data_IF_033301600816
#
_entry.id   IF_033301600816
#
_cell.length_a   1.000
_cell.length_b   1.000
_cell.length_c   1.000
_cell.angle_alpha   90.00
_cell.angle_beta   90.00
_cell.angle_gamma   90.00
#
_symmetry.space_group_name_H-M   'P 1'
#
loop_
_entity.id
_entity.type
_entity.pdbx_description
1 polymer ?
#
# COMPACT_ATOMS: atom_id res chain seq x y z
N UNK A 1 40.42 -1.28 -16.17
CA UNK A 1 39.63 -1.97 -14.65
C UNK A 1 39.01 -1.49 -14.53
N UNK A 2 37.53 -1.77 -14.57
CA UNK A 2 36.37 -0.93 -13.69
C UNK A 2 36.25 -2.54 -12.44
N UNK A 3 36.40 -1.98 -11.35
CA UNK A 3 36.03 -2.43 -10.56
C UNK A 3 35.07 -2.89 -10.45
N UNK A 4 34.40 -4.10 -10.68
CA UNK A 4 32.99 -4.81 -10.43
C UNK A 4 32.83 -4.27 -9.11
N UNK A 5 32.07 -3.03 -8.43
CA UNK A 5 31.07 -2.38 -7.32
C UNK A 5 30.56 -3.53 -7.01
N UNK A 6 31.00 -4.55 -5.91
CA UNK A 6 30.55 -5.48 -5.26
C UNK A 6 29.00 -4.79 -4.31
N UNK A 7 27.77 -4.98 -5.30
CA UNK A 7 26.85 -5.18 -4.83
C UNK A 7 26.24 -5.41 -3.68
N UNK A 8 26.60 -4.99 -2.37
CA UNK A 8 25.84 -5.59 -1.39
C UNK A 8 24.80 -5.40 -1.34
N UNK A 9 23.74 -6.75 -1.45
CA UNK A 9 22.20 -6.62 -1.16
C UNK A 9 21.83 -6.36 -0.38
N UNK A 10 20.79 -4.77 -0.43
CA UNK A 10 19.61 -4.68 0.64
C UNK A 10 19.34 -5.82 1.41
N UNK A 11 19.62 -5.68 2.66
CA UNK A 11 19.33 -7.21 3.60
C UNK A 11 18.70 -7.11 4.85
N UNK A 12 17.87 -7.68 5.43
CA UNK A 12 17.38 -7.45 6.87
C UNK A 12 18.02 -8.93 7.30
N UNK A 13 18.00 -8.48 8.65
CA UNK A 13 18.71 -9.51 9.37
C UNK A 13 18.39 -11.10 9.25
N UNK A 14 18.62 -12.11 9.60
CA UNK A 14 17.81 -13.31 9.57
C UNK A 14 17.27 -13.39 10.73
N UNK A 15 17.19 -12.55 11.94
CA UNK A 15 16.22 -12.39 13.11
C UNK A 15 14.80 -11.81 12.36
N UNK A 16 14.97 -10.61 11.73
CA UNK A 16 13.88 -9.67 11.53
C UNK A 16 12.90 -11.00 10.51
N UNK A 17 13.69 -11.46 9.36
CA UNK A 17 13.36 -12.23 8.43
C UNK A 17 12.15 -13.49 9.02
N UNK A 18 13.02 -14.13 9.79
CA UNK A 18 12.23 -15.24 10.71
C UNK A 18 10.95 -14.77 11.72
N UNK A 19 11.03 -13.34 11.99
CA UNK A 19 9.97 -12.65 13.11
C UNK A 19 9.27 -12.74 12.22
N UNK A 20 9.12 -11.91 10.65
CA UNK A 20 7.79 -11.71 9.86
C UNK A 20 7.76 -13.01 9.54
N UNK A 21 8.18 -14.44 9.32
CA UNK A 21 7.92 -15.49 9.01
C UNK A 21 6.77 -16.28 9.86
N UNK A 22 7.20 -16.05 11.14
CA UNK A 22 6.81 -16.46 12.36
C UNK A 22 5.33 -15.88 12.22
N UNK A 23 5.14 -14.27 11.97
CA UNK A 23 3.73 -13.90 12.31
C UNK A 23 2.93 -13.81 10.77
N UNK A 24 3.51 -14.05 9.67
CA UNK A 24 2.91 -13.78 8.76
C UNK A 24 2.35 -15.17 7.82
N UNK A 25 3.54 -16.16 8.57
CA UNK A 25 3.45 -17.59 7.34
C UNK A 25 4.53 -16.51 6.08
N UNK A 26 5.27 -18.05 6.04
CA UNK A 26 6.70 -17.57 5.15
C UNK A 26 6.13 -17.69 3.80
N UNK A 27 4.90 -18.40 3.07
CA UNK A 27 4.33 -17.45 1.82
C UNK A 27 4.02 -16.18 1.69
N UNK A 28 4.22 -15.44 2.90
CA UNK A 28 3.54 -14.08 2.16
C UNK A 28 4.73 -13.24 2.81
N UNK A 29 6.04 -13.57 3.13
CA UNK A 29 7.07 -12.81 3.01
C UNK A 29 8.07 -13.22 2.20
N UNK A 30 9.05 -12.62 1.62
CA UNK A 30 10.12 -12.72 0.39
C UNK A 30 11.38 -12.06 0.60
N UNK A 31 12.27 -12.45 0.04
CA UNK A 31 13.36 -12.10 -0.19
C UNK A 31 13.74 -12.33 -1.83
N UNK A 32 13.16 -12.94 -2.32
CA UNK A 32 13.29 -13.39 -3.94
C UNK A 32 13.44 -12.14 -4.82
N UNK A 33 14.25 -12.17 -5.16
CA UNK A 33 14.56 -11.08 -6.04
C UNK A 33 13.39 -10.40 -7.27
N UNK A 34 13.11 -11.66 -7.92
CA UNK A 34 11.52 -11.51 -9.33
C UNK A 34 10.64 -10.97 -8.29
N UNK A 35 10.29 -11.17 -6.62
CA UNK A 35 9.49 -10.93 -6.20
C UNK A 35 9.68 -9.45 -6.08
N UNK A 36 10.40 -9.05 -5.01
CA UNK A 36 11.22 -7.77 -5.06
C UNK A 36 11.04 -6.65 -6.09
N UNK A 37 11.21 -7.15 -7.35
CA UNK A 37 11.24 -6.27 -8.14
C UNK A 37 9.75 -6.22 -9.41
N UNK A 38 8.72 -7.51 -9.11
CA UNK A 38 7.64 -7.32 -9.40
C UNK A 38 6.41 -6.06 -8.27
N UNK A 39 7.38 -6.30 -7.24
CA UNK A 39 6.24 -5.35 -6.22
C UNK A 39 7.00 -3.80 -6.08
N UNK A 40 7.77 -3.52 -6.23
CA UNK A 40 8.83 -2.67 -6.43
C UNK A 40 8.43 -1.63 -7.79
N UNK A 41 8.08 -1.96 -8.90
CA UNK A 41 7.60 -1.64 -10.49
C UNK A 41 6.61 -0.70 -10.13
N UNK A 42 7.11 0.72 -10.84
CA UNK A 42 6.23 1.77 -11.03
C UNK A 42 5.57 1.33 -12.27
N UNK A 43 4.12 2.05 -12.42
CA UNK A 43 3.66 1.98 -13.69
C UNK A 43 3.16 2.96 -14.41
N UNK A 44 4.13 4.04 -14.04
CA UNK A 44 3.80 4.87 -15.43
C UNK A 44 5.31 5.58 -15.43
N UNK A 45 6.15 5.23 -16.24
CA UNK A 45 7.73 6.17 -16.92
C UNK A 45 7.38 7.58 -17.12
N UNK A 46 6.55 8.17 -16.42
CA UNK A 46 6.80 9.59 -16.81
C UNK A 46 7.61 10.48 -17.10
N UNK A 47 8.74 9.97 -17.19
CA UNK A 47 9.94 10.47 -17.28
C UNK A 47 10.96 9.75 -17.97
N UNK A 48 11.20 8.17 -18.05
CA UNK A 48 12.76 7.76 -18.50
C UNK A 48 13.72 7.57 -17.31
N UNK A 49 13.34 8.27 -16.88
CA UNK A 49 14.19 9.34 -15.74
C UNK A 49 14.11 8.04 -14.86
N UNK A 50 13.31 7.94 -14.45
CA UNK A 50 12.98 6.74 -13.10
C UNK A 50 13.32 5.57 -13.26
N UNK A 51 13.89 4.77 -14.60
CA UNK A 51 13.99 3.67 -14.83
C UNK A 51 15.22 3.22 -14.53
N UNK A 52 16.25 4.24 -14.07
CA UNK A 52 17.61 4.38 -14.16
C UNK A 52 17.37 3.94 -12.52
N UNK A 53 16.76 4.09 -12.15
CA UNK A 53 16.91 3.98 -10.65
C UNK A 53 16.20 2.42 -10.43
N UNK A 54 15.15 2.24 -10.83
CA UNK A 54 14.38 1.03 -10.72
C UNK A 54 15.55 -0.29 -11.42
N UNK A 55 16.25 -0.34 -11.98
CA UNK A 55 17.41 -0.96 -12.30
C UNK A 55 18.63 -1.09 -11.23
N UNK A 56 19.15 0.15 -10.50
CA UNK A 56 19.43 0.11 -9.48
C UNK A 56 19.77 -0.53 -8.08
N UNK A 57 20.08 -2.38 -8.17
CA UNK A 57 19.66 -3.03 -7.43
C UNK A 57 20.19 -2.75 -6.27
N UNK A 58 20.94 -1.60 -5.46
CA UNK A 58 21.03 -1.13 -4.04
C UNK A 58 19.58 -0.46 -3.90
N UNK A 59 18.97 -0.15 -4.63
CA UNK A 59 17.66 1.01 -4.34
C UNK A 59 16.03 0.09 -4.14
N UNK A 60 16.66 -1.07 -4.23
CA UNK A 60 15.08 -2.05 -4.08
C UNK A 60 15.35 -2.49 -2.22
N UNK A 61 14.15 -2.85 -1.97
CA UNK A 61 13.80 -3.00 -0.73
C UNK A 61 13.98 -4.28 -0.22
N UNK A 62 14.58 -4.88 0.99
CA UNK A 62 15.27 -5.99 1.46
C UNK A 62 14.08 -7.03 1.47
N UNK A 63 12.95 -7.06 1.67
CA UNK A 63 11.94 -7.66 1.36
C UNK A 63 10.45 -7.49 1.58
N UNK A 64 9.57 -7.94 0.68
CA UNK A 64 7.96 -7.75 0.70
C UNK A 64 7.27 -8.66 1.47
N UNK A 65 6.42 -8.16 2.41
CA UNK A 65 5.58 -8.35 3.43
C UNK A 65 4.19 -8.33 2.85
N UNK A 66 3.00 -9.14 2.87
CA UNK A 66 1.64 -9.27 2.17
C UNK A 66 0.85 -9.53 3.81
N UNK A 67 0.60 -8.40 4.46
CA UNK A 67 -0.59 -8.77 5.33
C UNK A 67 -2.12 -8.76 5.11
N UNK A 68 -2.56 -9.93 5.44
CA UNK A 68 -4.33 -9.89 5.81
C UNK A 68 -5.11 -8.77 6.59
N UNK A 69 -4.50 -8.20 7.74
CA UNK A 69 -5.46 -7.87 8.40
C UNK A 69 -4.73 -6.74 9.63
N UNK A 70 -5.09 -6.01 10.24
CA UNK A 70 -5.14 -4.64 10.71
C UNK A 70 -3.78 -5.39 11.88
N UNK A 71 -4.16 -6.06 12.61
CA UNK A 71 -3.20 -6.91 13.44
C UNK A 71 -2.34 -7.37 13.21
N UNK A 72 -1.81 -8.07 12.00
CA UNK A 72 -0.67 -8.47 10.83
C UNK A 72 0.27 -6.91 10.93
N UNK A 73 -0.22 -6.19 10.30
CA UNK A 73 -0.04 -4.85 10.23
C UNK A 73 0.54 -4.17 11.36
N UNK A 74 -0.11 -4.57 12.29
CA UNK A 74 0.74 -3.88 13.88
C UNK A 74 2.09 -4.44 13.86
N UNK A 75 1.99 -5.66 13.97
CA UNK A 75 3.22 -6.39 14.23
C UNK A 75 4.00 -6.59 13.62
N UNK A 76 4.10 -6.33 12.20
CA UNK A 76 5.56 -6.22 11.19
C UNK A 76 5.67 -4.65 11.81
N UNK A 77 5.13 -3.57 11.94
CA UNK A 77 5.40 -2.31 12.50
C UNK A 77 6.45 -2.65 13.84
N UNK A 78 5.81 -3.36 14.82
CA UNK A 78 6.33 -3.60 16.63
C UNK A 78 7.66 -4.39 16.00
N UNK A 79 8.00 -5.62 15.01
CA UNK A 79 9.06 -6.09 14.58
C UNK A 79 10.16 -5.16 14.12
N UNK A 80 9.57 -4.17 13.10
CA UNK A 80 10.15 -2.87 12.66
C UNK A 80 11.40 -2.35 13.77
N UNK A 81 10.25 -1.40 14.32
CA UNK A 81 10.63 -0.66 15.65
C UNK A 81 11.36 -1.28 16.40
N UNK A 82 11.38 -2.88 16.74
CA UNK A 82 12.30 -3.26 17.84
C UNK A 82 13.69 -3.46 17.16
N UNK A 83 13.87 -3.81 16.05
CA UNK A 83 14.97 -4.09 15.18
C UNK A 83 15.46 -2.96 14.42
N UNK A 84 15.01 -1.72 14.57
CA UNK A 84 15.09 -0.44 13.95
C UNK A 84 15.28 -0.36 12.30
N UNK A 85 14.07 -1.63 11.68
CA UNK A 85 14.39 -1.49 10.24
C UNK A 85 13.36 -0.58 9.90
N UNK A 86 13.64 -0.27 8.46
CA UNK A 86 12.42 1.04 7.63
C UNK A 86 11.63 -0.25 7.02
N UNK A 87 10.31 1.01 6.85
CA UNK A 87 8.72 0.30 7.12
C UNK A 87 8.30 1.39 6.26
N UNK A 88 8.06 0.83 4.57
CA UNK A 88 7.56 1.47 2.98
C UNK A 88 6.10 0.84 3.16
N UNK A 89 5.00 1.28 3.19
CA UNK A 89 3.96 0.59 2.89
C UNK A 89 3.28 0.82 1.26
N UNK A 90 3.12 0.37 0.28
CA UNK A 90 2.90 0.29 -0.89
C UNK A 90 1.66 -0.72 -1.04
N UNK A 91 0.99 0.40 -2.23
CA UNK A 91 -0.59 -0.13 -2.49
C UNK A 91 -0.06 -1.07 -4.37
N UNK A 92 -0.12 -0.41 -5.28
CA UNK A 92 -0.07 -0.46 -6.48
C UNK A 92 0.67 0.07 -7.28
N UNK A 93 1.30 1.77 -6.56
CA UNK A 93 2.07 2.17 -7.60
C UNK A 93 1.72 3.09 -8.42
N UNK A 94 0.23 3.08 -9.16
CA UNK A 94 0.09 3.65 -10.46
C UNK A 94 0.64 4.98 -10.56
N UNK A 95 0.33 5.98 -9.98
CA UNK A 95 0.72 7.34 -9.83
C UNK A 95 1.57 7.54 -8.92
N UNK A 96 2.73 6.65 -8.46
CA UNK A 96 3.72 6.92 -7.80
C UNK A 96 5.08 7.71 -8.81
N UNK A 97 5.94 8.83 -8.57
CA UNK A 97 6.79 9.31 -9.04
C UNK A 97 8.15 8.68 -8.51
N UNK A 98 7.77 7.71 -7.28
CA UNK A 98 8.93 7.54 -6.25
C UNK A 98 8.26 5.88 -6.16
N UNK A 99 8.43 4.61 -5.94
CA UNK A 99 8.06 3.70 -5.36
C UNK A 99 8.87 3.51 -4.27
N UNK A 100 8.86 1.86 -3.53
CA UNK A 100 9.86 1.61 -2.21
C UNK A 100 11.26 1.35 -2.73
N UNK A 101 12.04 2.82 -3.14
CA UNK A 101 13.58 2.44 -3.75
C UNK A 101 13.89 3.76 -2.43
N UNK A 102 14.95 2.59 -1.85
CA UNK A 102 15.81 3.33 -0.50
C UNK A 102 17.34 2.58 -0.53
N UNK A 103 18.14 3.43 -0.77
CA UNK A 103 19.82 2.78 0.13
C UNK A 103 19.40 2.06 0.88
N UNK A 104 18.89 2.08 1.83
CA UNK A 104 18.79 1.54 3.32
C UNK A 104 17.87 0.30 3.01
N UNK A 105 18.39 -0.82 4.11
CA UNK A 105 17.58 -2.25 3.99
C UNK A 105 16.26 -1.69 4.49
N UNK A 106 15.00 -2.14 3.85
CA UNK A 106 13.52 -1.57 4.22
C UNK A 106 12.98 -2.81 3.93
N UNK A 107 11.45 -2.71 4.49
CA UNK A 107 10.42 -4.04 4.53
C UNK A 107 9.26 -3.47 3.68
N UNK A 108 8.93 -3.39 2.79
CA UNK A 108 7.96 -2.86 1.81
C UNK A 108 6.69 -3.71 2.20
N UNK A 109 5.40 -3.10 2.44
CA UNK A 109 4.53 -3.81 3.07
C UNK A 109 3.64 -3.62 2.16
N UNK A 110 3.23 -4.64 1.41
CA UNK A 110 1.82 -4.34 0.13
C UNK A 110 0.44 -4.58 0.68
N UNK A 111 0.03 -4.00 0.68
CA UNK A 111 -1.70 -4.49 1.02
C UNK A 111 -2.11 -5.37 0.64
N UNK A 112 -2.22 -5.64 -0.60
CA UNK A 112 -3.42 -6.54 -1.77
C UNK A 112 -3.93 -7.53 -1.26
N UNK A 113 -3.86 -8.12 0.04
CA UNK A 113 -4.22 -9.28 0.48
C UNK A 113 -5.51 -8.62 1.71
N UNK A 114 -5.52 -7.36 1.71
CA UNK A 114 -6.82 -6.10 2.57
C UNK A 114 -7.55 -5.50 1.40
N UNK A 115 -8.35 -6.44 0.59
CA UNK A 115 -9.06 -5.95 -0.58
C UNK A 115 -10.31 -6.23 -0.33
N UNK A 116 -11.45 -6.32 0.85
CA UNK A 116 -12.45 -6.55 0.73
C UNK A 116 -13.49 -5.27 1.19
N UNK A 117 -14.88 -4.68 -0.03
CA UNK A 117 -15.64 -4.20 0.72
C UNK A 117 -16.14 -4.98 1.98
N UNK A 118 -16.29 -4.39 3.42
CA UNK A 118 -16.58 -5.34 4.32
C UNK A 118 -18.47 -4.72 4.57
N UNK A 119 -18.59 -3.59 4.58
CA UNK A 119 -20.19 -3.21 4.99
C UNK A 119 -20.34 -2.00 3.83
N UNK A 120 -21.48 -2.24 3.14
CA UNK A 120 -22.32 -1.00 2.76
C UNK A 120 -23.12 -0.70 3.83
N UNK A 121 -23.09 0.46 4.29
CA UNK A 121 -24.64 1.50 5.08
C UNK A 121 -25.24 2.32 3.93
N UNK A 122 -26.93 1.45 3.58
CA UNK A 122 -27.48 2.38 2.80
C UNK A 122 -28.48 3.39 3.25
N UNK A 123 -28.62 3.35 4.49
CA UNK A 123 -29.39 4.10 5.75
C UNK A 123 -28.25 5.48 5.72
N UNK A 124 -26.96 5.68 6.19
CA UNK A 124 -26.22 6.21 5.96
C UNK A 124 -25.40 6.78 5.01
N UNK A 125 -25.24 6.06 3.97
CA UNK A 125 -24.68 6.20 2.51
C UNK A 125 -23.24 6.35 3.09
N UNK A 126 -22.54 5.36 3.38
CA UNK A 126 -21.08 4.59 3.63
C UNK A 126 -21.02 3.46 3.43
N UNK A 127 -19.47 3.21 3.18
CA UNK A 127 -19.00 2.28 2.77
C UNK A 127 -17.67 1.89 3.71
N UNK A 128 -17.78 0.55 4.60
CA UNK A 128 -16.39 0.72 5.09
C UNK A 128 -15.19 -0.71 4.19
N UNK A 129 -13.98 -0.15 4.16
CA UNK A 129 -13.53 -1.31 2.89
C UNK A 129 -12.34 -1.08 3.85
N UNK A 130 -11.55 -1.85 3.71
CA UNK A 130 -9.97 -2.93 3.41
C UNK A 130 -8.97 -1.70 2.26
N UNK A 131 -7.75 -1.17 3.02
CA UNK A 131 -7.39 -0.67 2.25
C UNK A 131 -6.80 -0.54 1.04
N UNK A 132 -6.72 -1.94 0.46
CA UNK A 132 -6.51 -1.74 -0.84
C UNK A 132 -7.68 -2.16 -2.22
N UNK A 133 -8.86 -2.33 -1.31
CA UNK A 133 -10.24 -2.19 -2.15
C UNK A 133 -9.88 -0.68 -3.35
N UNK A 134 -10.63 -1.43 -4.03
CA UNK A 134 -10.70 -0.45 -5.74
C UNK A 134 -11.89 0.31 -5.53
N UNK A 135 -11.95 1.48 -6.03
CA UNK A 135 -13.43 1.63 -6.96
C UNK A 135 -14.48 1.12 -7.78
N UNK A 136 -14.07 0.08 -8.45
CA UNK A 136 -14.07 -0.82 -9.17
C UNK A 136 -15.51 -1.47 -8.21
N UNK A 137 -14.47 -2.17 -7.29
CA UNK A 137 -14.83 -3.12 -6.35
C UNK A 137 -15.99 -2.37 -5.54
N UNK A 138 -16.23 -1.54 -5.04
CA UNK A 138 -16.85 -0.57 -4.00
C UNK A 138 -18.42 -0.29 -5.12
N UNK A 139 -17.82 0.09 -6.12
CA UNK A 139 -18.71 0.63 -7.03
C UNK A 139 -19.96 -0.87 -7.37
N UNK A 140 -19.17 -1.99 -7.71
CA UNK A 140 -19.73 -3.07 -8.01
C UNK A 140 -20.38 -3.44 -6.62
N UNK A 141 -20.36 -3.69 -5.67
CA UNK A 141 -21.14 -4.02 -4.84
C UNK A 141 -22.26 -2.97 -4.12
N UNK A 142 -21.70 -1.06 -4.42
CA UNK A 142 -22.66 -0.09 -3.91
C UNK A 142 -24.26 -0.38 -5.20
N UNK A 143 -23.99 -0.76 -6.63
CA UNK A 143 -24.93 -1.07 -7.22
C UNK A 143 -25.82 -2.10 -6.93
N UNK A 144 -25.86 -3.46 -6.62
CA UNK A 144 -26.40 -4.24 -5.79
C UNK A 144 -27.73 -3.27 -5.21
N UNK A 145 -27.14 -2.34 -4.51
CA UNK A 145 -28.46 -1.89 -3.65
C UNK A 145 -29.05 -0.62 -4.49
N UNK A 146 -28.74 -0.43 -5.78
CA UNK A 146 -29.03 1.01 -6.10
C UNK A 146 -28.22 2.36 -5.65
N UNK A 147 -27.27 2.28 -5.11
CA UNK A 147 -25.99 3.53 -4.70
C UNK A 147 -25.26 3.30 -5.94
N UNK A 148 -24.77 4.54 -6.19
CA UNK A 148 -23.41 5.35 -6.52
C UNK A 148 -22.38 5.80 -5.65
N UNK A 149 -21.07 5.29 -6.07
CA UNK A 149 -19.98 6.12 -5.27
C UNK A 149 -19.84 7.54 -5.01
N UNK A 150 -20.05 8.07 -6.07
CA UNK A 150 -20.14 9.33 -6.58
C UNK A 150 -18.57 9.59 -7.11
N UNK A 151 -17.96 9.06 -7.24
CA UNK A 151 -16.58 9.22 -7.83
C UNK A 151 -16.23 8.13 -8.62
N UNK A 152 -15.37 8.37 -9.97
CA UNK A 152 -14.65 7.18 -10.83
C UNK A 152 -13.75 8.13 -11.73
N UNK A 153 -12.76 7.82 -10.90
CA UNK A 153 -11.44 7.67 -11.36
C UNK A 153 -11.49 7.19 -12.78
N UNK A 154 -10.39 7.95 -13.70
CA UNK A 154 -9.93 7.12 -14.98
C UNK A 154 -9.66 5.92 -15.17
N UNK A 155 -8.90 5.00 -13.68
CA UNK A 155 -8.61 3.94 -13.60
C UNK A 155 -9.47 3.32 -12.27
N UNK A 156 -10.59 3.27 -12.44
CA UNK A 156 -11.40 2.66 -11.11
C UNK A 156 -10.61 1.16 -10.65
N UNK A 157 -10.33 0.53 -11.42
CA UNK A 157 -9.85 -1.06 -10.91
C UNK A 157 -8.92 -1.06 -10.40
N UNK A 158 -7.97 0.33 -10.66
CA UNK A 158 -6.24 0.22 -10.65
C UNK A 158 -6.11 1.22 -9.53
N UNK A 159 -6.93 2.28 -8.83
CA UNK A 159 -6.73 3.31 -8.00
C UNK A 159 -7.57 2.64 -6.71
N UNK A 160 -6.67 2.32 -5.97
CA UNK A 160 -7.06 1.86 -5.00
C UNK A 160 -7.33 2.97 -3.57
N UNK A 161 -8.01 2.59 -2.85
CA UNK A 161 -9.06 3.41 -2.05
C UNK A 161 -8.45 3.81 -0.63
N UNK A 162 -7.21 3.84 -0.08
CA UNK A 162 -6.23 4.19 0.56
C UNK A 162 -5.62 5.03 0.05
N UNK A 163 -5.12 5.28 -1.48
CA UNK A 163 -4.44 5.91 -2.41
C UNK A 163 -5.05 7.66 -2.12
N UNK A 164 -6.43 7.62 -1.70
CA UNK A 164 -7.07 8.82 -1.24
C UNK A 164 -7.40 9.71 -0.09
N UNK A 165 -6.23 8.96 0.73
CA UNK A 165 -5.86 9.27 2.24
C UNK A 165 -4.41 10.51 1.89
N UNK A 166 -4.13 9.98 0.97
CA UNK A 166 -2.30 10.62 0.83
C UNK A 166 -2.83 11.49 -0.67
N UNK A 167 -3.39 11.15 -1.54
CA UNK A 167 -4.02 12.23 -2.46
C UNK A 167 -4.85 12.12 -2.83
N UNK A 168 -5.14 13.88 -2.99
CA UNK A 168 -6.93 14.34 -2.98
C UNK A 168 -7.40 14.10 -4.34
N UNK A 169 -6.21 13.93 -5.39
CA UNK A 169 -7.21 13.79 -6.74
C UNK A 169 -7.89 14.89 -7.17
N UNK A 170 -7.86 15.26 -8.66
CA UNK A 170 -9.08 16.07 -8.95
C UNK A 170 -9.78 14.80 -10.38
N UNK A 171 -11.09 15.02 -10.35
CA UNK A 171 -11.80 14.36 -10.95
C UNK A 171 -12.85 14.88 -11.64
N UNK A 172 -13.71 14.41 -12.76
CA UNK A 172 -14.56 14.98 -13.69
C UNK A 172 -15.46 15.36 -12.46
N UNK A 173 -15.64 14.17 -11.98
CA UNK A 173 -17.12 14.33 -11.11
C UNK A 173 -16.79 15.67 -9.17
N UNK A 174 -15.41 15.85 -9.24
CA UNK A 174 -15.71 16.92 -8.26
C UNK A 174 -16.38 18.15 -7.67
N UNK A 175 -16.72 18.22 -9.48
CA UNK A 175 -17.46 19.46 -9.07
C UNK A 175 -18.64 19.83 -8.77
N UNK A 176 -19.57 18.56 -8.22
CA UNK A 176 -20.70 18.00 -7.58
C UNK A 176 -20.70 17.62 -6.34
N UNK A 177 -19.68 16.47 -6.26
CA UNK A 177 -19.62 15.58 -5.17
C UNK A 177 -17.89 16.05 -4.58
N UNK A 178 -17.35 17.05 -4.70
CA UNK A 178 -16.22 17.16 -4.19
C UNK A 178 -14.96 15.88 -4.07
N UNK A 179 -14.08 16.50 -3.58
CA UNK A 179 -12.41 15.82 -4.12
C UNK A 179 -12.69 14.66 -3.10
N UNK A 180 -12.00 13.20 -3.91
CA UNK A 180 -12.54 11.89 -2.89
C UNK A 180 -11.75 12.01 -1.65
N UNK A 181 -10.91 12.72 -1.22
CA UNK A 181 -10.86 12.85 0.29
C UNK A 181 -11.20 13.08 1.28
N UNK A 182 -12.32 14.01 0.80
CA UNK A 182 -13.10 15.01 1.57
C UNK A 182 -14.65 13.69 1.95
N UNK A 183 -14.61 12.42 1.19
CA UNK A 183 -15.83 11.80 0.95
C UNK A 183 -15.27 10.51 1.75
N UNK A 184 -13.91 10.82 2.91
CA UNK A 184 -13.62 10.15 3.69
C UNK A 184 -13.95 10.47 4.93
N UNK A 185 -15.13 9.65 5.95
CA UNK A 185 -15.67 9.79 7.36
C UNK A 185 -14.48 9.65 8.32
N UNK A 186 -13.96 8.40 8.21
CA UNK A 186 -13.06 7.92 9.00
C UNK A 186 -11.90 6.85 8.49
N UNK A 187 -10.78 6.80 9.05
CA UNK A 187 -9.80 5.99 8.64
C UNK A 187 -8.96 5.27 10.04
N UNK A 188 -9.02 3.95 10.30
CA UNK A 188 -8.31 3.37 11.16
C UNK A 188 -7.00 3.07 10.25
N UNK A 189 -5.75 3.67 10.80
CA UNK A 189 -4.07 4.02 11.07
C UNK A 189 -3.79 3.11 11.99
N UNK A 190 -2.58 2.15 11.29
CA UNK A 190 -1.83 1.86 12.40
C UNK A 190 -0.78 2.73 12.30
N UNK A 191 -0.33 3.41 13.16
CA UNK A 191 0.84 4.26 13.64
C UNK A 191 2.31 3.60 13.23
N UNK A 192 3.66 4.34 13.02
CA UNK A 192 4.48 4.18 13.22
C UNK A 192 5.01 3.02 14.47
N UNK A 193 4.28 3.83 15.66
CA UNK A 193 4.70 3.23 16.69
C UNK A 193 4.11 1.43 16.83
N UNK A 194 3.64 1.06 15.95
CA UNK A 194 2.33 -0.17 16.52
C UNK A 194 0.87 0.29 16.55
N UNK A 195 0.61 1.47 17.45
CA UNK A 195 -0.75 1.93 17.79
C UNK A 195 -1.63 1.66 16.66
N UNK A 196 -3.01 1.32 17.09
CA UNK A 196 -4.11 1.59 16.62
C UNK A 196 -4.55 3.45 16.77
N UNK A 197 -4.91 4.51 15.61
CA UNK A 197 -5.69 5.45 15.52
C UNK A 197 -6.96 5.18 14.68
N UNK A 198 -8.19 5.81 15.26
CA UNK A 198 -9.17 5.89 14.58
C UNK A 198 -9.56 7.31 14.36
N UNK A 199 -9.26 7.85 12.89
CA UNK A 199 -9.89 9.64 13.09
C UNK A 199 -11.62 9.49 12.10
N UNK A 200 -11.99 10.57 12.63
CA UNK A 200 -13.57 10.86 12.43
C UNK A 200 -14.24 10.41 13.24
N UNK A 201 -15.29 10.09 12.64
CA UNK A 201 -16.83 9.77 13.30
C UNK A 201 -17.18 8.55 12.64
N UNK A 202 -17.94 7.77 13.52
CA UNK A 202 -18.74 6.50 13.36
C UNK A 202 -19.82 6.67 13.04
N UNK A 203 -20.51 7.54 13.09
CA UNK A 203 -21.74 8.49 12.64
C UNK A 203 -22.06 9.00 11.86
#
# INVERSE_FOLDING_TARGET
MTEAIRVIPNKISREVLQALQDTLGSEWVSEDRAVIETYSRFSVDAAGALRKHQKDPTMLPACIVLPQSTEEVQAIMRIANRFKVQVIPFTNGMISFNGPTTPEPTITVHLSRMNRVLNIDEVNLTATLEAYADYGQLQAEAMKQGLWNGGSPLATTLCKLSSQTSFAGIWQTDLKYGTLSRNIVSIKVVLPTGEILITGSDT
#
